data_IF_103441413151
#
_entry.id   IF_103441413151
#
_cell.length_a   1.000
_cell.length_b   1.000
_cell.length_c   1.000
_cell.angle_alpha   90.00
_cell.angle_beta   90.00
_cell.angle_gamma   90.00
#
_symmetry.space_group_name_H-M   'P 1'
#
loop_
_entity.id
_entity.type
_entity.pdbx_description
1 polymer ?
#
# COMPACT_ATOMS: atom_id res chain seq x y z
N UNK A 1 -8.28 26.01 -17.56
CA UNK A 1 -8.96 24.72 -17.30
C UNK A 1 -7.68 23.87 -18.69
N UNK A 2 -7.92 24.21 -20.07
CA UNK A 2 -6.86 23.47 -20.80
C UNK A 2 -5.49 23.65 -20.73
N UNK A 3 -4.85 25.34 -20.32
CA UNK A 3 -3.65 24.91 -20.19
C UNK A 3 -2.81 25.18 -18.84
N UNK A 4 -3.74 24.58 -18.15
CA UNK A 4 -3.37 24.23 -16.82
C UNK A 4 -3.27 22.54 -17.04
N UNK A 5 -3.97 21.82 -18.05
CA UNK A 5 -3.90 20.69 -18.38
C UNK A 5 -2.66 20.69 -19.92
N UNK A 6 -1.97 21.66 -19.83
CA UNK A 6 -0.88 21.13 -21.04
C UNK A 6 0.06 21.50 -20.22
N UNK A 7 0.37 22.44 -19.29
CA UNK A 7 0.98 22.85 -18.32
C UNK A 7 1.66 21.60 -17.45
N UNK A 8 0.65 20.72 -17.14
CA UNK A 8 0.85 19.80 -16.27
C UNK A 8 1.16 18.31 -16.99
N UNK A 9 1.05 18.27 -18.78
CA UNK A 9 1.53 17.07 -19.11
C UNK A 9 2.87 18.00 -20.15
N UNK A 10 3.28 19.20 -19.80
CA UNK A 10 4.94 19.27 -20.27
C UNK A 10 5.87 19.16 -18.93
N UNK A 11 5.30 18.70 -17.81
CA UNK A 11 6.16 18.14 -16.99
C UNK A 11 6.35 16.87 -17.13
N UNK A 12 7.79 16.11 -16.66
CA UNK A 12 7.82 14.95 -17.02
C UNK A 12 7.35 13.86 -16.32
N UNK A 13 7.87 14.57 -14.57
CA UNK A 13 7.57 13.95 -13.51
C UNK A 13 5.82 13.61 -13.46
N UNK A 14 5.18 15.12 -13.83
CA UNK A 14 3.68 14.62 -13.67
C UNK A 14 2.89 13.92 -14.44
N UNK A 15 3.94 13.13 -15.66
CA UNK A 15 3.36 12.44 -16.86
C UNK A 15 3.71 11.06 -15.80
N UNK A 16 4.98 11.23 -15.12
CA UNK A 16 5.11 9.62 -15.21
C UNK A 16 4.66 9.41 -13.73
N UNK A 17 3.64 10.61 -12.87
CA UNK A 17 2.83 10.05 -11.75
C UNK A 17 1.30 9.87 -12.44
N UNK A 18 0.89 10.12 -13.84
CA UNK A 18 -0.27 9.90 -13.97
C UNK A 18 -0.21 8.83 -14.61
N UNK A 19 0.91 7.83 -15.01
CA UNK A 19 0.68 6.60 -15.79
C UNK A 19 0.63 5.65 -14.62
N UNK A 20 1.76 5.91 -13.24
CA UNK A 20 1.96 5.09 -12.24
C UNK A 20 0.08 5.29 -11.38
N UNK A 21 -0.61 6.38 -11.72
CA UNK A 21 -1.67 5.98 -11.04
C UNK A 21 -2.52 5.70 -11.61
N UNK A 22 -2.68 5.34 -13.13
CA UNK A 22 -3.44 4.83 -13.55
C UNK A 22 -3.51 3.40 -13.81
N UNK A 23 -2.00 2.90 -13.51
CA UNK A 23 -1.45 1.66 -13.68
C UNK A 23 -2.29 0.68 -11.93
N UNK A 24 -1.77 1.82 -11.19
CA UNK A 24 -2.61 1.34 -9.71
C UNK A 24 -3.63 1.09 -9.33
N UNK A 25 -5.16 2.45 -10.09
CA UNK A 25 -6.12 2.38 -10.25
C UNK A 25 -6.38 0.58 -10.72
N UNK A 26 -5.88 0.82 -12.37
CA UNK A 26 -6.51 -0.66 -12.90
C UNK A 26 -6.28 -1.74 -11.89
N UNK A 27 -4.83 -2.17 -12.41
CA UNK A 27 -4.57 -3.11 -11.03
C UNK A 27 -5.55 -3.06 -9.82
N UNK A 28 -5.91 -2.20 -9.16
CA UNK A 28 -6.51 -2.41 -7.62
C UNK A 28 -8.02 -2.62 -8.55
N UNK A 29 -8.73 -2.38 -9.52
CA UNK A 29 -10.00 -3.13 -10.09
C UNK A 29 -9.75 -4.24 -10.80
N UNK A 30 -8.65 -4.82 -11.60
CA UNK A 30 -8.48 -5.89 -11.39
C UNK A 30 -8.96 -6.99 -10.26
N UNK A 31 -8.00 -6.41 -9.49
CA UNK A 31 -8.07 -7.26 -8.15
C UNK A 31 -8.98 -7.79 -7.55
N UNK A 32 -10.28 -6.60 -7.80
CA UNK A 32 -11.31 -6.97 -7.12
C UNK A 32 -12.33 -7.69 -8.39
N UNK A 33 -11.59 -8.02 -9.46
CA UNK A 33 -12.77 -7.79 -10.44
C UNK A 33 -12.56 -9.61 -11.11
N UNK A 34 -11.36 -9.79 -11.12
CA UNK A 34 -11.03 -11.00 -10.96
C UNK A 34 -11.29 -12.38 -10.20
N UNK A 35 -12.06 -13.49 -10.91
CA UNK A 35 -12.36 -14.55 -9.81
C UNK A 35 -11.06 -15.45 -9.60
N UNK A 36 -9.92 -15.64 -10.52
CA UNK A 36 -9.24 -16.49 -10.06
C UNK A 36 -7.93 -15.73 -9.23
N UNK A 37 -8.01 -16.47 -8.17
CA UNK A 37 -6.84 -16.04 -7.06
C UNK A 37 -5.58 -15.71 -6.94
N UNK A 38 -4.53 -16.40 -8.23
CA UNK A 38 -3.61 -16.31 -8.98
C UNK A 38 -3.53 -14.61 -9.91
N UNK A 39 -4.39 -14.53 -10.13
CA UNK A 39 -4.71 -12.93 -11.20
C UNK A 39 -5.38 -12.29 -10.13
N UNK A 40 -5.10 -12.53 -9.57
CA UNK A 40 -5.75 -11.37 -8.12
C UNK A 40 -4.65 -10.67 -7.21
N UNK A 41 -4.07 -11.48 -7.10
CA UNK A 41 -2.78 -11.68 -6.21
C UNK A 41 -1.63 -10.92 -7.11
N UNK A 42 -1.50 -11.70 -9.06
CA UNK A 42 -0.36 -10.52 -9.69
C UNK A 42 -0.74 -9.10 -9.87
N UNK A 43 -2.18 -9.14 -9.66
CA UNK A 43 -2.43 -7.46 -9.93
C UNK A 43 -2.47 -6.73 -8.36
N UNK A 44 -2.54 -7.66 -7.29
CA UNK A 44 -2.40 -7.00 -5.96
C UNK A 44 -0.45 -6.52 -6.26
N UNK A 45 0.21 -7.68 -6.54
CA UNK A 45 1.61 -7.16 -6.77
C UNK A 45 1.83 -6.15 -7.68
N UNK A 46 1.04 -5.96 -8.75
CA UNK A 46 1.34 -4.47 -9.71
C UNK A 46 0.27 -3.52 -8.94
N UNK A 47 0.09 -3.33 -8.05
CA UNK A 47 -0.71 -2.12 -7.18
C UNK A 47 0.54 -1.86 -6.33
N UNK A 48 1.55 -2.27 -5.51
CA UNK A 48 2.62 -2.27 -4.92
C UNK A 48 3.73 -1.93 -5.58
N UNK A 49 4.11 -2.45 -6.62
CA UNK A 49 5.02 -2.05 -7.73
C UNK A 49 5.02 -0.77 -8.03
N UNK A 50 3.42 -0.18 -8.11
CA UNK A 50 3.21 1.90 -9.07
C UNK A 50 3.43 1.97 -7.84
N UNK A 51 2.78 1.58 -6.86
CA UNK A 51 3.21 2.45 -4.80
C UNK A 51 4.62 2.49 -5.09
N UNK A 52 5.43 1.85 -4.93
CA UNK A 52 6.72 1.64 -5.10
C UNK A 52 7.52 3.36 -6.07
N UNK A 53 6.77 2.98 -7.74
CA UNK A 53 7.62 3.85 -8.11
C UNK A 53 6.80 5.22 -7.81
N UNK A 54 5.85 5.50 -6.85
CA UNK A 54 5.17 6.52 -6.75
C UNK A 54 6.78 7.03 -5.61
N UNK A 55 6.70 6.42 -4.53
CA UNK A 55 7.28 6.65 -3.59
C UNK A 55 8.99 7.11 -4.15
N UNK A 56 9.49 6.26 -5.52
CA UNK A 56 10.67 6.90 -6.06
C UNK A 56 10.37 8.34 -6.38
N UNK A 57 9.37 8.60 -7.27
CA UNK A 57 8.87 9.82 -7.00
C UNK A 57 8.86 11.33 -6.32
N UNK A 58 8.78 10.41 -5.52
CA UNK A 58 8.51 11.49 -3.92
C UNK A 58 9.75 11.53 -3.17
N UNK A 59 11.25 10.84 -3.35
CA UNK A 59 12.22 11.22 -3.52
C UNK A 59 12.21 10.03 -2.27
N UNK A 60 11.41 9.55 -1.86
CA UNK A 60 11.26 8.41 -0.95
C UNK A 60 12.04 7.14 -0.76
N UNK A 61 13.07 6.95 -1.34
CA UNK A 61 13.77 5.90 -1.85
C UNK A 61 14.34 4.60 -0.64
N UNK A 62 14.17 4.55 0.41
CA UNK A 62 14.06 3.98 1.49
C UNK A 62 12.67 3.24 1.65
N UNK A 63 11.96 3.90 1.50
CA UNK A 63 10.58 3.78 1.26
C UNK A 63 9.75 2.83 0.47
N UNK A 64 10.37 3.46 -0.65
CA UNK A 64 10.36 2.68 -2.05
C UNK A 64 10.77 1.28 -2.07
N UNK A 65 11.82 1.11 -1.31
CA UNK A 65 12.68 -0.06 -1.50
C UNK A 65 12.67 -1.13 -0.50
N UNK A 66 11.74 -0.33 0.78
CA UNK A 66 11.22 -1.50 1.64
C UNK A 66 9.43 -2.13 0.60
N UNK A 67 9.14 -1.43 0.46
CA UNK A 67 7.85 -1.52 -0.50
C UNK A 67 7.91 -2.38 -0.99
N UNK A 68 8.94 -2.51 -2.12
CA UNK A 68 8.89 -3.33 -2.77
C UNK A 68 9.48 -4.94 -2.44
N UNK A 69 10.55 -5.17 -1.44
CA UNK A 69 11.09 -6.08 -0.79
C UNK A 69 9.91 -6.65 0.17
N UNK A 70 9.27 -5.98 0.72
CA UNK A 70 8.40 -6.33 1.78
C UNK A 70 7.00 -6.91 1.21
N UNK A 71 6.77 -5.70 0.68
CA UNK A 71 5.03 -5.74 -0.17
C UNK A 71 4.82 -6.69 -1.06
N UNK A 72 5.55 -5.97 -2.42
CA UNK A 72 5.85 -6.69 -3.55
C UNK A 72 6.31 -8.40 -3.36
N UNK A 73 7.14 -8.22 -2.43
CA UNK A 73 8.10 -9.44 -2.33
C UNK A 73 7.56 -10.28 -1.69
N UNK A 74 7.90 -10.53 -0.15
CA UNK A 74 7.48 -11.17 0.80
C UNK A 74 5.85 -11.30 1.05
N UNK A 75 5.27 -10.41 1.73
CA UNK A 75 4.01 -10.12 1.48
C UNK A 75 3.04 -10.79 0.37
N UNK A 76 3.56 -10.72 -0.70
CA UNK A 76 2.52 -11.27 -2.04
C UNK A 76 2.89 -12.51 -2.04
N UNK A 77 3.90 -13.17 -2.12
CA UNK A 77 4.66 -14.82 -1.91
C UNK A 77 3.91 -15.39 -0.99
N UNK A 78 3.66 -14.79 0.17
CA UNK A 78 3.63 -15.58 1.53
C UNK A 78 1.61 -15.29 1.22
N UNK A 79 0.91 -14.26 0.48
CA UNK A 79 -0.20 -14.32 0.32
C UNK A 79 -0.61 -15.92 -0.84
N UNK A 80 0.06 -15.80 -2.18
CA UNK A 80 -0.14 -16.66 -2.83
C UNK A 80 0.00 -18.11 -2.46
N UNK A 81 0.65 -18.18 -1.62
CA UNK A 81 0.77 -19.41 -0.52
C UNK A 81 -0.60 -19.98 0.50
N UNK A 82 -0.86 -18.70 1.39
CA UNK A 82 -2.21 -18.85 1.85
C UNK A 82 -3.27 -19.13 1.14
N UNK A 83 -3.22 -18.52 0.01
CA UNK A 83 -4.57 -18.56 -0.44
C UNK A 83 -4.64 -19.70 -1.02
N UNK A 84 -3.56 -20.58 -1.93
CA UNK A 84 -3.39 -21.82 -2.12
C UNK A 84 -3.61 -23.20 -1.39
N UNK A 85 -3.07 -22.85 -0.08
CA UNK A 85 -3.41 -23.93 0.71
C UNK A 85 -4.64 -23.83 1.39
N UNK A 86 -5.53 -23.08 1.20
CA UNK A 86 -6.91 -22.42 1.61
C UNK A 86 -8.19 -22.99 0.63
N UNK A 87 -8.59 -24.42 1.45
CA UNK A 87 -9.69 -24.83 0.38
C UNK A 87 -10.49 -23.82 0.29
N UNK A 88 -11.03 -23.16 -1.01
CA UNK A 88 -12.23 -22.00 -0.97
C UNK A 88 -13.21 -23.32 -1.76
N UNK A 89 -14.26 -23.39 -0.31
CA UNK A 89 -15.72 -23.70 -0.91
C UNK A 89 -16.36 -22.29 -1.15
N UNK A 90 -17.29 -23.12 -1.96
CA UNK A 90 -18.25 -22.43 -2.33
C UNK A 90 -19.24 -21.39 -1.64
N UNK A 91 -18.70 -20.25 -2.23
CA UNK A 91 -19.71 -19.16 -1.89
C UNK A 91 -21.02 -19.52 -2.17
N UNK A 92 -21.34 -19.45 -0.52
CA UNK A 92 -22.75 -19.24 -0.56
C UNK A 92 -23.27 -17.67 -1.16
N UNK A 93 -24.41 -17.70 -2.02
CA UNK A 93 -24.62 -16.56 -2.34
C UNK A 93 -25.07 -15.53 -1.86
N UNK A 94 -24.33 -14.79 -1.26
CA UNK A 94 -25.25 -14.01 -0.22
C UNK A 94 -26.19 -12.82 -0.25
N UNK A 95 -27.31 -13.27 0.30
CA UNK A 95 -28.64 -11.92 -0.16
C UNK A 95 -28.31 -11.00 -0.06
N UNK A 96 -28.73 -10.56 -1.14
CA UNK A 96 -28.52 -8.85 -1.91
C UNK A 96 -29.22 -8.01 -1.17
N UNK A 97 -28.38 -7.30 -0.39
CA UNK A 97 -28.60 -6.39 0.74
C UNK A 97 -28.77 -5.21 0.14
N UNK A 98 -29.66 -4.22 -1.25
CA UNK A 98 -29.94 -3.33 -1.89
C UNK A 98 -29.73 -2.02 -0.91
N UNK A 99 -30.22 -2.16 -0.09
CA UNK A 99 -30.06 -0.64 0.95
C UNK A 99 -28.37 -0.90 1.79
N UNK A 100 -28.27 -1.83 2.27
CA UNK A 100 -26.81 -1.68 3.09
C UNK A 100 -25.32 -1.32 1.56
N UNK A 101 -26.04 -1.43 0.31
CA UNK A 101 -24.81 -1.38 -0.74
C UNK A 101 -25.23 -0.15 -1.18
N UNK A 102 -26.32 0.87 -0.75
CA UNK A 102 -26.40 2.21 -1.08
C UNK A 102 -25.90 3.00 0.17
N UNK A 103 -26.01 2.75 1.19
CA UNK A 103 -25.60 2.96 2.91
C UNK A 103 -24.17 2.99 2.38
N UNK A 104 -23.02 2.24 2.09
CA UNK A 104 -21.59 1.64 1.82
C UNK A 104 -21.49 3.17 0.89
N UNK A 105 -21.89 3.17 -0.57
CA UNK A 105 -21.09 3.54 -1.02
C UNK A 105 -21.93 5.27 -0.82
N UNK A 106 -22.95 5.69 0.04
CA UNK A 106 -22.98 6.96 0.30
C UNK A 106 -21.84 7.44 1.55
N UNK A 107 -21.55 6.10 2.17
CA UNK A 107 -20.69 6.14 3.67
C UNK A 107 -19.11 6.74 2.63
N UNK A 108 -18.68 5.85 1.72
CA UNK A 108 -17.47 5.95 0.61
C UNK A 108 -17.37 7.64 0.17
N UNK A 109 -18.96 8.00 -0.56
CA UNK A 109 -18.76 9.21 -1.30
C UNK A 109 -18.45 10.25 -0.22
N UNK A 110 -18.98 10.39 0.93
CA UNK A 110 -18.87 11.39 2.23
C UNK A 110 -17.47 11.31 2.54
N UNK A 111 -16.93 10.61 2.79
CA UNK A 111 -15.73 10.28 3.47
C UNK A 111 -14.54 10.54 1.97
N UNK A 112 -15.28 10.34 1.19
CA UNK A 112 -13.90 11.24 -0.35
C UNK A 112 -14.05 12.30 -0.21
N UNK A 113 -15.57 13.03 0.01
CA UNK A 113 -15.82 14.52 0.34
C UNK A 113 -15.38 15.61 1.81
N UNK A 114 -15.22 14.29 2.73
CA UNK A 114 -14.60 15.36 3.51
C UNK A 114 -13.26 15.32 3.56
N UNK A 115 -12.17 14.18 2.70
CA UNK A 115 -10.69 14.07 2.47
C UNK A 115 -10.44 15.26 1.46
N UNK A 116 -11.42 15.73 0.51
CA UNK A 116 -11.44 16.20 -0.65
C UNK A 116 -11.28 17.69 -0.34
N UNK A 117 -12.08 18.34 0.78
CA UNK A 117 -12.88 19.16 1.37
C UNK A 117 -11.35 19.78 2.24
N UNK A 118 -11.11 18.60 3.18
CA UNK A 118 -9.64 19.00 4.01
C UNK A 118 -8.26 19.44 3.20
N UNK A 119 -8.06 18.34 2.05
CA UNK A 119 -6.96 18.76 1.31
C UNK A 119 -7.43 19.93 0.61
N UNK A 120 -8.59 20.46 -0.01
CA UNK A 120 -8.51 22.32 -0.43
C UNK A 120 -8.18 23.61 0.89
N UNK A 121 -8.47 23.22 1.80
CA UNK A 121 -9.08 24.05 2.60
C UNK A 121 -7.22 23.90 3.32
N UNK A 122 -6.28 23.06 3.21
CA UNK A 122 -4.89 22.91 3.70
C UNK A 122 -3.78 23.95 2.55
N UNK A 123 -3.55 24.87 3.69
CA UNK A 123 -2.03 25.47 3.37
C UNK A 123 -1.13 24.44 3.37
N UNK A 124 -0.48 24.02 2.50
CA UNK A 124 0.89 22.74 2.62
C UNK A 124 1.87 24.08 2.51
N UNK A 125 2.59 24.43 3.47
CA UNK A 125 3.26 25.69 3.70
C UNK A 125 4.59 24.03 3.55
N UNK A 126 5.81 24.48 2.61
CA UNK A 126 6.79 23.87 2.59
C UNK A 126 7.26 23.71 4.13
N UNK A 127 7.72 22.48 4.16
CA UNK A 127 8.71 22.25 5.38
C UNK A 127 9.83 22.74 4.85
N UNK A 128 10.05 23.52 6.21
CA UNK A 128 11.71 23.81 6.46
C UNK A 128 12.41 22.97 6.66
N UNK A 129 13.24 22.54 5.82
CA UNK A 129 14.29 21.26 6.31
C UNK A 129 14.26 20.24 5.23
N UNK A 130 13.62 19.77 4.35
CA UNK A 130 13.88 19.08 3.31
C UNK A 130 15.27 19.90 2.38
N UNK A 131 15.99 19.58 2.50
CA UNK A 131 17.32 19.80 1.50
C UNK A 131 17.61 18.38 0.59
N UNK A 132 16.98 18.51 -0.95
CA UNK A 132 17.29 17.78 -2.04
C UNK A 132 18.46 17.29 -2.16
N UNK A 133 18.63 15.93 -1.84
CA UNK A 133 20.25 15.42 -2.10
C UNK A 133 20.68 15.08 -0.76
N UNK A 134 20.17 14.78 0.72
CA UNK A 134 20.48 14.10 1.99
C UNK A 134 20.30 12.88 1.53
N UNK A 135 21.04 11.65 1.87
CA UNK A 135 20.69 10.28 2.24
C UNK A 135 19.92 9.79 3.13
N UNK A 136 18.69 10.05 2.65
CA UNK A 136 17.33 9.75 2.95
C UNK A 136 17.67 8.34 3.91
N UNK A 137 18.35 7.33 3.33
CA UNK A 137 18.26 6.11 3.92
C UNK A 137 19.08 6.63 5.66
N UNK A 138 20.17 7.28 5.26
CA UNK A 138 20.91 7.59 6.25
C UNK A 138 20.66 8.28 7.43
N UNK A 139 19.79 9.18 7.18
CA UNK A 139 18.59 10.01 7.96
C UNK A 139 17.64 9.25 8.69
N UNK A 140 16.88 8.30 8.15
CA UNK A 140 16.42 7.29 8.89
C UNK A 140 17.04 6.89 9.52
N UNK A 141 18.42 6.07 9.29
CA UNK A 141 18.85 5.43 10.03
C UNK A 141 19.26 6.16 11.61
N UNK A 142 19.84 7.30 11.16
CA UNK A 142 19.79 8.06 12.15
C UNK A 142 18.99 8.35 13.13
N UNK A 143 17.81 8.13 12.75
CA UNK A 143 16.55 8.94 13.49
C UNK A 143 16.46 7.31 14.48
N UNK A 144 16.06 6.13 13.46
CA UNK A 144 15.68 5.02 14.21
C UNK A 144 16.76 4.48 15.34
N UNK A 145 17.76 4.85 15.32
CA UNK A 145 19.02 4.30 16.36
C UNK A 145 19.39 5.76 17.38
N UNK A 146 18.86 6.62 17.31
CA UNK A 146 19.21 7.79 18.04
C UNK A 146 17.64 8.10 18.84
N UNK A 147 17.07 8.52 17.97
CA UNK A 147 15.90 8.98 18.69
C UNK A 147 14.76 8.19 19.19
N UNK A 148 14.64 6.73 18.38
CA UNK A 148 13.44 5.89 17.99
C UNK A 148 13.67 4.45 18.52
N UNK A 149 14.62 4.18 19.39
CA UNK A 149 15.94 2.88 19.65
C UNK A 149 14.57 2.41 20.11
N UNK A 150 13.82 3.02 21.52
CA UNK A 150 13.04 2.18 22.34
C UNK A 150 11.54 1.37 21.28
N UNK A 151 10.83 2.31 20.31
CA UNK A 151 10.07 1.67 19.49
C UNK A 151 10.66 0.50 18.61
N UNK A 152 11.67 0.90 17.86
CA UNK A 152 12.90 0.38 16.83
C UNK A 152 13.06 -1.30 18.04
N UNK A 153 13.19 -1.11 19.07
CA UNK A 153 13.36 -2.72 20.19
C UNK A 153 12.18 -3.02 20.16
N UNK A 154 11.67 -2.47 20.73
CA UNK A 154 9.90 -3.13 20.96
C UNK A 154 9.14 -3.82 19.79
N UNK A 155 9.71 -3.48 18.33
CA UNK A 155 9.24 -3.92 17.38
C UNK A 155 10.29 -5.54 17.24
N UNK A 156 10.92 -5.29 17.32
CA UNK A 156 12.47 -6.22 17.02
C UNK A 156 11.24 -7.54 18.34
N UNK A 157 11.00 -7.58 19.32
CA UNK A 157 10.99 -8.32 20.53
C UNK A 157 9.22 -9.08 19.63
N UNK A 158 8.85 -7.36 19.27
CA UNK A 158 7.39 -8.21 18.61
C UNK A 158 7.70 -9.38 17.31
N UNK A 159 8.56 -8.76 16.40
CA UNK A 159 8.87 -9.55 15.02
C UNK A 159 9.27 -11.28 15.68
N UNK A 160 10.04 -10.87 17.20
CA UNK A 160 10.64 -12.38 17.86
C UNK A 160 9.56 -13.28 18.39
N UNK A 161 8.32 -12.69 19.00
CA UNK A 161 7.71 -13.48 19.41
C UNK A 161 6.87 -14.02 18.29
N UNK A 162 6.24 -13.08 17.14
CA UNK A 162 5.09 -13.61 16.29
C UNK A 162 5.91 -15.05 15.38
N UNK A 163 7.20 -14.94 15.62
CA UNK A 163 8.13 -16.06 14.62
C UNK A 163 7.75 -17.18 15.51
N UNK A 164 8.38 -17.11 16.88
CA UNK A 164 8.23 -17.97 17.90
C UNK A 164 6.54 -18.77 17.56
N UNK A 165 5.90 -17.67 17.76
CA UNK A 165 4.53 -18.10 17.97
C UNK A 165 3.99 -18.61 16.61
N UNK A 166 3.85 -18.49 15.36
CA UNK A 166 3.89 -18.97 13.95
C UNK A 166 4.63 -20.32 13.92
N UNK A 167 5.68 -20.73 14.41
CA UNK A 167 6.32 -22.37 14.48
C UNK A 167 5.57 -22.63 15.93
N UNK A 168 4.88 -22.57 16.75
CA UNK A 168 4.32 -23.06 17.74
C UNK A 168 3.39 -23.70 17.36
N UNK A 169 2.18 -22.85 16.93
CA UNK A 169 0.90 -23.45 15.86
C UNK A 169 0.76 -24.14 14.65
N UNK A 170 2.47 -23.79 13.92
CA UNK A 170 2.56 -24.72 12.84
C UNK A 170 2.36 -26.14 13.39
N UNK A 171 3.18 -26.53 14.37
CA UNK A 171 3.92 -27.63 15.09
C UNK A 171 2.53 -28.27 15.64
N UNK A 172 2.25 -29.50 14.62
CA UNK A 172 1.08 -30.58 14.94
C UNK A 172 1.48 -31.31 15.81
N UNK A 173 0.74 -31.53 16.81
CA UNK A 173 1.02 -32.87 17.46
C UNK A 173 0.82 -33.76 17.50
N UNK A 174 1.54 -34.64 16.83
CA UNK A 174 1.65 -36.59 17.01
C UNK A 174 1.35 -36.86 18.21
N UNK A 175 -0.37 -36.81 18.34
CA UNK A 175 -0.51 -37.80 19.47
C UNK A 175 -0.96 -39.41 18.33
#
# INVERSE_FOLDING_TARGET
>A
MINNLLDFLSDGENIVFAILAVIMISSSVFMISFTKVVHMVVSLALVFLSAAGLYVLLEAEFVAFVQVLIYAGAITILMIFGIMMTRHDKQDEEPKRPFYNVLLFVGAFALFGVIFFAIQDTTFTPSFGFEPGLDNTREIGLLLYREYVIPFELVSVLLTVAFIGSIVMAKREEE
#
